data_IF_664360215316
#
_entry.id   IF_664360215316
#
_cell.length_a   1.000
_cell.length_b   1.000
_cell.length_c   1.000
_cell.angle_alpha   90.00
_cell.angle_beta   90.00
_cell.angle_gamma   90.00
#
_symmetry.space_group_name_H-M   'P 1'
#
loop_
_entity.id
_entity.type
_entity.pdbx_description
1 polymer ?
#
# COMPACT_ATOMS: atom_id res chain seq x y z
N UNK A 1 29.38 -9.80 -14.09
CA UNK A 1 29.43 -11.35 -13.80
C UNK A 1 28.03 -11.57 -13.87
N UNK A 2 27.08 -12.28 -14.54
CA UNK A 2 25.73 -12.48 -14.27
C UNK A 2 26.03 -13.99 -13.18
N UNK A 3 25.90 -13.78 -12.18
CA UNK A 3 25.56 -14.83 -11.99
C UNK A 3 24.14 -14.89 -11.61
N UNK A 4 23.26 -16.11 -12.62
CA UNK A 4 22.17 -16.03 -12.83
C UNK A 4 21.46 -16.65 -11.71
N UNK A 5 20.45 -16.27 -11.07
CA UNK A 5 19.93 -16.57 -10.05
C UNK A 5 19.42 -17.88 -10.46
N UNK A 6 19.91 -18.90 -9.80
CA UNK A 6 19.84 -20.24 -10.09
C UNK A 6 18.03 -20.30 -8.91
N UNK A 7 16.52 -20.03 -9.22
CA UNK A 7 15.46 -19.87 -9.06
C UNK A 7 14.51 -19.10 -8.96
N UNK A 8 13.55 -19.23 -8.60
CA UNK A 8 12.19 -17.99 -8.59
C UNK A 8 12.96 -16.32 -8.11
N UNK A 9 13.02 -15.96 -9.31
CA UNK A 9 13.49 -14.07 -8.77
C UNK A 9 11.94 -13.40 -7.99
N UNK A 10 10.92 -13.98 -8.63
CA UNK A 10 9.23 -12.70 -7.73
C UNK A 10 8.57 -14.26 -7.69
N UNK A 11 8.01 -13.84 -6.11
CA UNK A 11 6.24 -14.46 -6.32
C UNK A 11 5.43 -12.85 -6.33
N UNK A 12 4.57 -13.28 -7.31
CA UNK A 12 3.41 -12.11 -7.53
C UNK A 12 2.27 -13.00 -6.15
N UNK A 13 1.64 -11.87 -5.70
CA UNK A 13 0.89 -12.37 -4.99
C UNK A 13 -0.52 -11.65 -5.28
N UNK A 14 -1.95 -12.90 -5.83
CA UNK A 14 -3.36 -11.77 -6.30
C UNK A 14 -3.95 -12.25 -5.00
N UNK A 15 -4.73 -11.36 -4.06
CA UNK A 15 -4.82 -10.78 -3.33
C UNK A 15 -6.77 -10.46 -3.65
N UNK A 16 -7.59 -11.86 -3.51
CA UNK A 16 -9.46 -11.28 -3.78
C UNK A 16 -9.82 -11.55 -2.72
N UNK A 17 -11.02 -11.03 -3.11
CA UNK A 17 -12.27 -11.15 -2.29
C UNK A 17 -13.54 -10.65 -3.17
N UNK A 18 -14.37 -11.58 -3.49
CA UNK A 18 -15.55 -10.43 -4.55
C UNK A 18 -15.13 -9.66 -5.56
N UNK A 19 -14.45 -10.33 -6.08
CA UNK A 19 -13.54 -9.45 -7.31
C UNK A 19 -14.02 -9.68 -8.97
N UNK A 20 -15.25 -11.05 -8.90
CA UNK A 20 -15.55 -11.26 -10.03
C UNK A 20 -15.41 -10.26 -11.49
N UNK A 21 -15.96 -9.11 -11.33
CA UNK A 21 -15.96 -7.72 -12.12
C UNK A 21 -14.84 -7.82 -12.73
N UNK A 22 -13.56 -7.70 -12.05
CA UNK A 22 -12.45 -7.22 -12.39
C UNK A 22 -10.93 -8.24 -12.26
N UNK A 23 -11.48 -9.45 -11.80
CA UNK A 23 -9.86 -10.54 -11.79
C UNK A 23 -9.71 -11.01 -13.01
N UNK A 24 -10.06 -10.95 -13.87
CA UNK A 24 -9.99 -11.45 -15.10
C UNK A 24 -9.00 -10.50 -15.98
N UNK A 25 -9.02 -9.31 -16.10
CA UNK A 25 -8.18 -8.08 -15.92
C UNK A 25 -6.99 -8.23 -15.11
N UNK A 26 -7.04 -8.47 -14.02
CA UNK A 26 -5.72 -8.25 -13.37
C UNK A 26 -5.13 -9.80 -13.81
N UNK A 27 -5.45 -10.78 -13.83
CA UNK A 27 -4.76 -12.32 -14.46
C UNK A 27 -4.28 -12.07 -16.31
N UNK A 28 -5.55 -11.12 -16.78
CA UNK A 28 -4.52 -11.25 -17.99
C UNK A 28 -3.49 -10.07 -17.99
N UNK A 29 -3.14 -9.31 -17.22
CA UNK A 29 -2.28 -8.53 -17.15
C UNK A 29 -0.76 -9.08 -16.68
N UNK A 30 -1.18 -9.91 -16.00
CA UNK A 30 0.16 -10.61 -15.42
C UNK A 30 0.30 -11.62 -16.33
N UNK A 31 -0.35 -12.31 -17.27
CA UNK A 31 -0.39 -13.40 -18.58
C UNK A 31 0.46 -12.55 -19.35
N UNK A 32 0.55 -11.28 -19.76
CA UNK A 32 0.57 -10.57 -20.75
C UNK A 32 2.18 -10.05 -20.28
N UNK A 33 2.86 -10.52 -19.06
CA UNK A 33 4.26 -9.84 -18.60
C UNK A 33 4.90 -10.94 -19.44
N UNK A 34 6.40 -10.47 -19.87
CA UNK A 34 7.43 -11.19 -20.46
C UNK A 34 8.00 -12.22 -19.48
N UNK A 35 8.14 -11.88 -18.61
CA UNK A 35 9.15 -12.89 -17.92
C UNK A 35 8.33 -13.90 -16.76
N UNK A 36 8.01 -15.45 -17.31
CA UNK A 36 7.69 -16.45 -16.92
C UNK A 36 8.28 -17.04 -15.67
N UNK A 37 9.43 -16.76 -15.38
CA UNK A 37 10.59 -17.16 -14.48
C UNK A 37 9.64 -16.72 -12.79
N UNK A 38 8.41 -16.58 -12.71
CA UNK A 38 7.90 -16.04 -10.97
C UNK A 38 6.83 -17.01 -10.82
N UNK A 39 6.53 -17.06 -9.55
CA UNK A 39 5.51 -18.02 -8.71
C UNK A 39 4.58 -17.00 -8.93
N UNK A 40 3.47 -17.53 -9.02
CA UNK A 40 1.97 -16.79 -8.74
C UNK A 40 0.83 -17.49 -7.76
N UNK A 41 0.72 -16.64 -6.93
CA UNK A 41 0.01 -17.17 -5.59
C UNK A 41 -1.70 -16.27 -5.51
N UNK A 42 -2.69 -17.13 -6.19
CA UNK A 42 -3.65 -16.66 -5.90
C UNK A 42 -4.22 -16.85 -4.56
N UNK A 43 -4.82 -15.62 -3.94
CA UNK A 43 -4.91 -16.14 -2.41
C UNK A 43 -6.81 -15.19 -2.19
N UNK A 44 -7.35 -16.33 -2.35
CA UNK A 44 -8.76 -15.64 -1.93
C UNK A 44 -9.38 -15.66 -0.31
N UNK A 45 -10.29 -14.70 -0.34
CA UNK A 45 -10.67 -14.53 1.14
C UNK A 45 -12.78 -15.15 1.01
N UNK A 46 -12.40 -16.25 0.66
CA UNK A 46 -14.09 -16.73 1.16
C UNK A 46 -14.76 -15.94 0.10
N UNK A 47 -14.57 -15.62 -1.32
CA UNK A 47 -15.29 -15.34 -2.12
C UNK A 47 -16.86 -15.94 -2.35
N UNK A 48 -17.73 -15.56 -2.38
CA UNK A 48 -19.04 -15.95 -2.84
C UNK A 48 -19.77 -15.33 -3.97
N UNK A 49 -18.80 -14.81 -5.09
CA UNK A 49 -19.03 -14.59 -6.80
C UNK A 49 -18.48 -15.90 -7.39
N UNK A 50 -18.16 -15.29 -8.57
CA UNK A 50 -17.55 -16.54 -9.36
C UNK A 50 -15.71 -15.78 -9.11
N UNK A 51 -15.42 -15.31 -8.50
CA UNK A 51 -14.37 -15.26 -8.39
C UNK A 51 -13.61 -16.12 -8.26
N UNK A 52 -13.53 -17.19 -7.04
CA UNK A 52 -12.92 -18.61 -6.87
C UNK A 52 -12.63 -19.31 -7.96
N UNK A 53 -14.05 -19.66 -9.31
CA UNK A 53 -13.99 -20.47 -10.12
C UNK A 53 -13.09 -19.90 -11.68
N UNK A 54 -13.32 -18.43 -11.52
CA UNK A 54 -12.02 -17.38 -12.68
C UNK A 54 -10.71 -17.41 -12.40
N UNK A 55 -10.82 -17.90 -11.19
CA UNK A 55 -8.66 -17.98 -10.83
C UNK A 55 -8.94 -19.69 -10.68
N UNK A 56 -9.55 -21.04 -10.52
CA UNK A 56 -9.40 -22.33 -10.68
C UNK A 56 -8.84 -22.38 -12.24
N UNK A 57 -10.10 -21.84 -13.24
CA UNK A 57 -9.54 -21.78 -14.40
C UNK A 57 -8.77 -21.14 -15.27
N UNK A 58 -8.42 -20.28 -14.83
CA UNK A 58 -7.26 -19.42 -15.12
C UNK A 58 -5.87 -20.19 -14.75
N UNK A 59 -5.75 -20.84 -13.39
CA UNK A 59 -4.83 -21.18 -12.97
C UNK A 59 -4.43 -22.46 -13.76
N UNK A 60 -5.05 -23.43 -14.17
CA UNK A 60 -5.29 -24.88 -15.32
C UNK A 60 -4.94 -24.50 -16.44
N UNK A 61 -5.37 -23.07 -16.93
CA UNK A 61 -4.64 -22.93 -18.69
C UNK A 61 -3.65 -22.45 -18.54
N UNK A 62 -3.29 -21.65 -17.12
CA UNK A 62 -1.43 -21.41 -17.16
C UNK A 62 -0.48 -21.84 -16.42
N UNK A 63 -1.15 -23.46 -16.03
CA UNK A 63 -0.22 -24.17 -15.14
C UNK A 63 1.17 -24.50 -15.56
N UNK A 64 1.47 -24.53 -16.84
CA UNK A 64 2.47 -24.86 -17.58
C UNK A 64 3.27 -23.56 -17.51
N UNK A 65 2.80 -22.76 -17.49
CA UNK A 65 2.72 -20.95 -18.26
C UNK A 65 4.04 -20.22 -17.48
N UNK A 66 4.10 -20.39 -16.22
CA UNK A 66 5.09 -19.88 -15.04
C UNK A 66 5.66 -21.00 -14.07
N UNK A 67 6.55 -20.48 -13.42
CA UNK A 67 7.39 -21.23 -12.57
C UNK A 67 6.50 -22.04 -11.76
N UNK A 68 5.53 -21.91 -10.78
CA UNK A 68 4.76 -22.37 -10.36
C UNK A 68 3.55 -21.38 -10.04
N UNK A 69 1.87 -22.04 -10.44
CA UNK A 69 0.85 -21.56 -9.83
C UNK A 69 -0.16 -22.08 -8.64
N UNK A 70 0.35 -21.25 -7.24
CA UNK A 70 -0.76 -21.61 -6.46
C UNK A 70 -1.76 -20.99 -6.00
N UNK A 71 -2.93 -22.09 -6.07
CA UNK A 71 -4.47 -21.17 -5.44
C UNK A 71 -4.46 -21.73 -3.74
N UNK A 72 -4.83 -20.47 -2.65
CA UNK A 72 -4.69 -20.39 -1.51
C UNK A 72 -6.50 -19.67 -1.27
N UNK A 73 -7.37 -20.89 -0.93
CA UNK A 73 -8.63 -20.52 -0.40
C UNK A 73 -9.62 -20.47 0.56
N UNK A 74 -9.80 -19.65 1.03
CA UNK A 74 -10.11 -19.46 2.60
C UNK A 74 -11.45 -19.94 3.05
N UNK A 75 -11.92 -20.40 4.03
CA UNK A 75 -12.75 -20.80 4.35
C UNK A 75 -14.19 -19.59 4.75
N UNK A 76 -13.39 -18.71 5.62
CA UNK A 76 -14.02 -17.44 6.29
C UNK A 76 -13.61 -16.29 5.57
N UNK A 77 -14.16 -15.24 5.75
CA UNK A 77 -13.74 -13.88 5.58
C UNK A 77 -12.66 -13.62 6.74
N UNK A 78 -11.48 -13.26 6.36
CA UNK A 78 -10.78 -12.83 7.10
C UNK A 78 -10.05 -11.32 7.14
N UNK A 79 -10.25 -10.95 5.63
CA UNK A 79 -9.61 -9.83 6.11
C UNK A 79 -8.15 -9.33 5.15
N UNK A 80 -8.52 -8.59 4.56
CA UNK A 80 -6.52 -8.53 3.59
C UNK A 80 -5.53 -8.94 4.45
N UNK A 81 -5.18 -8.92 5.69
CA UNK A 81 -4.21 -8.17 6.18
C UNK A 81 -4.04 -9.90 6.48
N UNK A 82 -4.92 -10.94 6.73
CA UNK A 82 -4.62 -12.36 7.21
C UNK A 82 -4.75 -12.86 5.67
N UNK A 83 -5.27 -12.33 4.34
CA UNK A 83 -5.41 -13.02 3.47
C UNK A 83 -4.11 -12.72 2.43
N UNK A 84 -3.78 -11.81 2.50
CA UNK A 84 -1.89 -11.61 2.17
C UNK A 84 -0.99 -12.45 3.22
N UNK A 85 -0.69 -12.04 4.90
CA UNK A 85 -0.09 -12.91 5.41
C UNK A 85 0.23 -14.54 5.06
N UNK A 86 -0.87 -14.85 4.91
CA UNK A 86 -0.97 -16.78 4.70
C UNK A 86 -0.32 -16.73 3.19
N UNK A 87 0.13 -15.72 2.29
CA UNK A 87 1.19 -16.07 1.26
C UNK A 87 2.45 -15.96 1.18
N UNK A 88 2.97 -15.42 2.55
CA UNK A 88 4.33 -15.57 2.75
C UNK A 88 5.35 -16.49 2.94
N UNK A 89 4.77 -17.46 4.04
CA UNK A 89 5.39 -18.68 3.92
C UNK A 89 4.90 -19.52 2.37
N UNK A 90 4.45 -19.34 1.74
CA UNK A 90 4.25 -19.93 0.68
C UNK A 90 5.07 -19.51 -0.68
N UNK A 91 5.90 -18.26 -0.35
CA UNK A 91 6.28 -17.40 -1.58
C UNK A 91 8.20 -17.89 -1.37
N UNK A 92 8.35 -18.18 -2.83
CA UNK A 92 9.64 -18.74 -3.04
C UNK A 92 10.62 -17.98 -4.02
N UNK A 93 9.86 -17.09 -4.58
CA UNK A 93 10.71 -15.72 -5.01
C UNK A 93 11.52 -15.34 -3.88
N UNK A 94 12.37 -14.57 -4.23
CA UNK A 94 13.92 -13.88 -3.69
C UNK A 94 13.02 -12.47 -3.15
N UNK A 95 11.95 -11.55 -3.92
CA UNK A 95 10.94 -10.96 -4.15
C UNK A 95 9.54 -10.95 -3.96
N UNK A 96 8.97 -10.25 -2.90
CA UNK A 96 7.67 -10.41 -3.47
C UNK A 96 6.73 -9.09 -3.92
N UNK A 97 5.67 -9.13 -4.64
CA UNK A 97 5.08 -8.21 -5.24
C UNK A 97 3.63 -8.78 -5.28
N UNK A 98 2.41 -7.89 -3.69
CA UNK A 98 1.29 -7.98 -4.06
C UNK A 98 0.66 -7.13 -4.73
N UNK A 99 -0.52 -7.53 -5.38
CA UNK A 99 -1.45 -6.79 -6.23
C UNK A 99 -3.04 -7.23 -6.00
N UNK A 100 -4.01 -6.49 -5.53
CA UNK A 100 -5.47 -6.68 -5.76
C UNK A 100 -6.09 -7.17 -6.52
N UNK A 101 -7.42 -8.10 -6.48
CA UNK A 101 -7.55 -8.71 -7.73
C UNK A 101 -9.00 -7.54 -8.54
N UNK A 102 -8.10 -6.31 -8.31
CA UNK A 102 -8.99 -5.03 -9.14
C UNK A 102 -7.93 -4.27 -9.87
N UNK A 103 -6.76 -4.59 -9.52
CA UNK A 103 -5.58 -3.74 -10.13
C UNK A 103 -4.92 -3.93 -11.22
N UNK A 104 -4.05 -4.03 -12.12
CA UNK A 104 -3.67 -4.37 -13.23
C UNK A 104 -1.75 -4.22 -13.01
N UNK A 105 -1.03 -4.50 -13.67
CA UNK A 105 0.15 -4.84 -13.85
C UNK A 105 0.31 -3.50 -15.35
N UNK A 106 1.42 -3.09 -14.89
CA UNK A 106 1.96 -2.13 -16.03
C UNK A 106 2.57 -2.75 -17.10
N UNK A 107 3.00 -2.71 -18.13
CA UNK A 107 3.34 -3.11 -19.34
C UNK A 107 4.89 -2.95 -18.98
N UNK A 108 5.33 -4.60 -19.49
CA UNK A 108 6.85 -5.02 -18.43
C UNK A 108 7.19 -4.61 -17.35
N UNK A 109 6.40 -4.80 -16.67
CA UNK A 109 5.97 -4.11 -14.83
C UNK A 109 7.12 -5.52 -14.03
N UNK A 110 6.87 -6.53 -14.85
CA UNK A 110 7.85 -7.40 -13.91
C UNK A 110 9.43 -7.44 -14.14
N UNK A 111 9.92 -7.01 -15.74
CA UNK A 111 11.30 -6.64 -16.27
C UNK A 111 11.73 -5.48 -15.65
N UNK A 112 10.99 -4.51 -15.42
CA UNK A 112 11.29 -3.18 -14.21
C UNK A 112 11.52 -3.43 -12.54
N UNK A 113 10.67 -4.15 -12.45
CA UNK A 113 10.92 -4.63 -10.92
C UNK A 113 12.39 -5.38 -10.89
N UNK A 114 12.64 -6.37 -11.58
CA UNK A 114 14.28 -6.69 -11.92
C UNK A 114 15.31 -5.98 -12.44
N UNK A 115 15.27 -5.21 -12.90
CA UNK A 115 16.08 -3.90 -12.95
C UNK A 115 16.62 -3.32 -11.49
N UNK A 116 15.16 -2.82 -10.93
CA UNK A 116 15.61 -1.93 -10.18
C UNK A 116 15.86 -3.00 -8.60
N UNK A 117 15.70 -4.46 -8.48
CA UNK A 117 16.32 -4.94 -7.93
C UNK A 117 17.68 -5.52 -8.31
N UNK A 118 18.46 -5.46 -9.29
CA UNK A 118 19.26 -5.51 -9.35
C UNK A 118 20.31 -4.32 -9.05
N UNK A 119 20.04 -3.04 -9.50
CA UNK A 119 20.11 -1.93 -9.39
C UNK A 119 20.46 -1.27 -7.81
N UNK A 120 19.89 -1.84 -7.39
CA UNK A 120 19.20 -1.56 -5.66
C UNK A 120 19.72 -2.63 -4.63
N UNK A 121 21.07 -3.32 -4.79
CA UNK A 121 21.07 -4.21 -4.17
C UNK A 121 21.05 -4.58 -2.26
N UNK A 122 21.36 -3.33 -1.96
CA UNK A 122 21.77 -2.78 -0.44
C UNK A 122 20.38 -2.52 0.17
N UNK A 123 19.07 -2.36 -1.05
CA UNK A 123 17.53 -1.98 -0.78
C UNK A 123 16.65 -3.31 -0.60
N UNK A 124 16.24 -3.45 0.42
CA UNK A 124 14.48 -4.54 0.61
C UNK A 124 13.84 -4.08 0.80
N UNK A 125 13.26 -2.73 0.35
CA UNK A 125 11.68 -2.07 -0.02
C UNK A 125 12.28 -1.09 -1.28
N UNK A 126 11.56 -1.49 -2.10
CA UNK A 126 11.57 -0.78 -3.44
C UNK A 126 9.75 -0.27 -3.43
N UNK A 127 10.00 0.82 -3.76
CA UNK A 127 8.49 1.38 -3.98
C UNK A 127 8.41 1.89 -5.42
N UNK A 128 7.84 0.97 -6.51
CA UNK A 128 7.58 1.72 -7.68
C UNK A 128 6.39 2.69 -8.02
N UNK A 129 5.90 3.46 -8.82
CA UNK A 129 5.44 4.22 -9.27
C UNK A 129 3.77 3.54 -9.60
N UNK A 130 2.80 4.01 -9.43
CA UNK A 130 1.50 3.43 -9.86
C UNK A 130 0.62 4.39 -10.76
N UNK A 131 0.02 4.61 -11.76
CA UNK A 131 -0.51 4.87 -12.47
C UNK A 131 -2.49 4.66 -12.15
N UNK A 132 -2.92 5.78 -11.83
CA UNK A 132 -4.48 5.47 -11.51
C UNK A 132 -5.19 5.53 -12.95
N UNK A 133 -6.23 4.86 -12.67
CA UNK A 133 -7.26 4.49 -13.87
C UNK A 133 -8.37 4.41 -13.41
N UNK A 134 -9.80 4.10 -14.37
CA UNK A 134 -10.90 3.64 -13.49
C UNK A 134 -11.79 4.79 -13.71
N UNK A 135 -13.01 4.85 -13.58
CA UNK A 135 -14.22 5.58 -13.45
C UNK A 135 -14.33 6.84 -13.27
N UNK A 136 -13.57 6.41 -11.40
CA UNK A 136 -13.39 7.81 -10.55
C UNK A 136 -12.09 8.33 -10.55
N UNK A 137 -11.24 8.44 -11.51
CA UNK A 137 -9.77 8.93 -11.51
C UNK A 137 -10.30 10.07 -12.57
N UNK A 138 -9.07 11.36 -12.11
CA UNK A 138 -8.51 11.98 -12.81
C UNK A 138 -7.65 11.47 -13.53
N UNK A 139 -7.81 11.37 -15.09
CA UNK A 139 -7.27 10.34 -15.88
C UNK A 139 -5.43 10.68 -15.39
N UNK A 140 -5.02 9.21 -15.61
CA UNK A 140 -3.55 9.55 -15.93
C UNK A 140 -2.56 10.18 -14.58
N UNK A 141 -3.10 10.19 -12.96
CA UNK A 141 -2.42 11.06 -12.13
C UNK A 141 -1.49 9.44 -12.06
N UNK A 142 -0.16 9.67 -11.92
CA UNK A 142 0.71 8.61 -10.85
C UNK A 142 1.31 9.24 -9.65
N UNK A 143 0.95 7.96 -8.86
CA UNK A 143 1.46 7.99 -7.48
C UNK A 143 3.03 7.30 -6.92
N UNK A 144 3.27 7.45 -5.83
CA UNK A 144 3.58 9.04 -5.57
C UNK A 144 3.94 9.88 -6.22
N UNK A 145 3.31 10.88 -6.18
CA UNK A 145 3.85 12.24 -7.11
C UNK A 145 5.29 12.85 -7.04
N UNK A 146 5.98 12.64 -8.57
CA UNK A 146 7.60 12.77 -7.87
C UNK A 146 8.13 14.09 -6.83
N UNK A 147 7.35 15.35 -7.13
CA UNK A 147 7.68 16.51 -6.17
C UNK A 147 7.90 16.21 -4.62
N UNK A 148 7.23 15.47 -4.15
CA UNK A 148 6.78 15.11 -2.98
C UNK A 148 8.02 14.10 -2.00
N UNK A 149 8.58 13.28 -3.57
CA UNK A 149 9.37 12.32 -2.98
C UNK A 149 10.32 12.16 -3.12
N UNK A 150 11.14 12.84 -4.20
CA UNK A 150 12.40 13.31 -4.90
C UNK A 150 13.71 13.19 -4.02
N UNK A 151 13.06 13.82 -2.56
CA UNK A 151 14.27 14.05 -1.20
C UNK A 151 14.34 12.69 -0.52
N UNK A 152 13.41 12.12 -0.79
CA UNK A 152 13.28 10.76 0.57
C UNK A 152 14.11 9.85 0.38
N UNK A 153 15.30 9.97 1.39
CA UNK A 153 16.48 9.61 0.85
C UNK A 153 16.76 8.95 2.54
N UNK A 154 15.79 8.85 3.33
CA UNK A 154 16.63 8.75 5.06
C UNK A 154 15.05 8.02 5.27
N UNK A 155 15.29 7.09 6.72
CA UNK A 155 14.38 7.06 7.26
C UNK A 155 13.34 7.84 7.95
N UNK A 156 13.76 8.66 8.73
CA UNK A 156 13.43 9.86 9.18
C UNK A 156 12.16 10.56 8.00
N UNK A 157 12.90 10.78 7.10
CA UNK A 157 12.19 11.60 6.19
C UNK A 157 11.06 10.96 5.70
N UNK A 158 11.28 9.35 5.17
CA UNK A 158 9.94 8.61 4.86
C UNK A 158 8.96 8.81 6.25
N UNK A 159 9.77 8.67 7.41
CA UNK A 159 8.49 8.70 8.57
C UNK A 159 8.12 9.91 8.65
N UNK A 160 9.01 10.94 8.25
CA UNK A 160 8.10 12.61 8.02
C UNK A 160 6.98 12.68 7.18
N UNK A 161 7.05 11.94 6.17
CA UNK A 161 6.29 11.96 4.90
C UNK A 161 5.10 11.10 5.27
N UNK A 162 5.22 10.24 5.85
CA UNK A 162 3.88 9.33 6.70
C UNK A 162 2.96 10.44 7.81
N UNK A 163 3.48 11.05 8.29
CA UNK A 163 3.30 11.55 9.77
C UNK A 163 2.65 12.75 9.07
N UNK A 164 3.01 13.21 7.86
CA UNK A 164 2.57 14.30 7.49
C UNK A 164 1.17 14.30 6.31
N UNK A 165 0.72 12.53 6.49
CA UNK A 165 -0.70 12.60 5.42
C UNK A 165 -0.31 11.73 4.66
N UNK A 166 0.83 11.50 3.75
CA UNK A 166 1.30 10.95 3.13
C UNK A 166 1.19 9.39 2.86
N UNK A 167 0.88 8.70 2.36
CA UNK A 167 1.17 7.24 2.07
C UNK A 167 1.72 6.50 0.63
N UNK A 168 2.19 5.75 0.59
CA UNK A 168 2.51 4.94 -0.37
C UNK A 168 1.19 3.69 -0.35
N UNK A 169 0.54 3.66 -1.51
CA UNK A 169 -0.13 2.16 -1.89
C UNK A 169 0.29 1.22 -1.74
N UNK A 170 -0.09 0.39 -0.98
CA UNK A 170 0.09 -1.25 -0.93
C UNK A 170 1.22 -1.98 -2.35
N UNK A 171 -0.30 -1.33 -3.12
CA UNK A 171 0.70 -1.94 -4.53
C UNK A 171 1.39 -1.83 -5.30
N UNK A 172 2.71 -0.56 -5.08
CA UNK A 172 3.33 -0.11 -4.84
C UNK A 172 4.47 -0.66 -4.40
N UNK A 173 4.67 -1.85 -3.43
CA UNK A 173 5.50 -2.39 -2.93
C UNK A 173 6.22 -3.68 -3.60
N UNK A 174 7.71 -3.82 -3.62
CA UNK A 174 8.24 -4.85 -4.11
C UNK A 174 9.36 -5.16 -2.71
N UNK A 175 8.92 -5.94 -2.11
CA UNK A 175 9.68 -6.82 -0.82
C UNK A 175 10.64 -7.49 -0.79
N UNK A 176 11.83 -7.70 -0.66
CA UNK A 176 12.69 -9.26 -0.20
C UNK A 176 11.33 -9.89 0.75
N UNK A 177 11.58 -11.04 0.33
CA UNK A 177 10.67 -11.98 1.42
C UNK A 177 10.90 -12.60 1.79
N UNK A 178 12.46 -12.51 2.74
CA UNK A 178 12.57 -12.90 4.08
C UNK A 178 12.14 -11.95 4.74
N UNK A 179 12.29 -10.30 4.53
CA UNK A 179 12.16 -9.94 5.87
C UNK A 179 9.99 -9.77 6.30
N UNK A 180 9.21 -10.18 5.20
CA UNK A 180 7.83 -10.66 5.30
C UNK A 180 7.81 -11.60 6.55
N UNK A 181 8.83 -12.36 6.29
CA UNK A 181 8.90 -14.04 7.73
C UNK A 181 9.31 -13.44 8.89
N UNK A 182 10.26 -12.71 8.82
CA UNK A 182 11.30 -12.15 10.04
C UNK A 182 10.49 -11.32 10.94
N UNK A 183 9.46 -10.54 10.23
CA UNK A 183 8.92 -9.25 10.91
C UNK A 183 7.41 -9.47 10.86
N UNK A 184 6.44 -9.55 11.49
CA UNK A 184 5.11 -9.26 11.71
C UNK A 184 5.11 -7.66 11.44
N UNK A 185 5.07 -7.55 10.30
CA UNK A 185 4.84 -6.39 9.30
C UNK A 185 3.50 -5.72 9.93
N UNK A 186 2.50 -6.75 9.99
CA UNK A 186 1.25 -6.61 10.69
C UNK A 186 0.63 -6.20 11.55
N UNK A 187 1.70 -6.45 13.04
CA UNK A 187 1.33 -6.19 14.60
C UNK A 187 0.72 -4.84 14.93
N UNK A 188 0.90 -3.78 14.22
CA UNK A 188 -0.07 -2.79 14.74
C UNK A 188 -1.05 -2.50 13.89
N UNK A 189 -1.36 -3.56 12.49
CA UNK A 189 -2.99 -3.13 11.37
C UNK A 189 -3.88 -3.38 12.63
N UNK A 190 -5.18 -2.86 11.84
CA UNK A 190 -6.55 -3.23 12.41
C UNK A 190 -7.16 -2.78 11.18
N UNK A 191 -8.42 -3.41 11.54
CA UNK A 191 -9.32 -3.65 10.34
C UNK A 191 -8.96 -3.27 8.98
N UNK A 192 -9.11 -2.06 8.53
CA UNK A 192 -8.85 -1.51 6.65
C UNK A 192 -7.59 -0.60 6.45
N UNK A 193 -6.93 -0.53 7.51
CA UNK A 193 -5.80 0.31 8.05
C UNK A 193 -4.25 -0.80 7.79
N UNK A 194 -3.67 -1.24 6.84
CA UNK A 194 -2.61 -1.92 6.86
C UNK A 194 -1.50 -1.30 6.45
N UNK A 195 -1.76 -0.50 5.19
CA UNK A 195 -0.47 0.39 4.51
C UNK A 195 0.34 1.02 5.91
N UNK A 196 -0.17 1.85 6.24
CA UNK A 196 0.57 2.79 7.60
C UNK A 196 1.63 2.19 8.66
N UNK A 197 0.35 0.67 9.19
CA UNK A 197 1.51 0.32 10.30
C UNK A 197 2.42 -0.68 9.54
N UNK A 198 2.41 -0.95 8.30
CA UNK A 198 2.90 -1.98 7.51
C UNK A 198 4.40 -0.98 6.98
N UNK A 199 3.85 0.21 6.28
CA UNK A 199 5.42 1.33 6.20
C UNK A 199 6.09 1.70 7.76
N UNK A 200 5.70 1.89 8.78
CA UNK A 200 5.74 2.45 9.68
C UNK A 200 6.94 1.39 10.23
N UNK A 201 6.66 -0.29 10.46
CA UNK A 201 6.83 -1.05 11.15
C UNK A 201 8.30 -1.49 10.41
N UNK A 202 8.25 -1.40 9.11
CA UNK A 202 9.45 -1.75 8.43
C UNK A 202 10.56 -0.51 8.40
N UNK A 203 9.82 1.30 8.18
CA UNK A 203 10.92 1.99 8.48
C UNK A 203 11.27 1.73 10.09
N UNK A 204 10.77 1.23 11.13
CA UNK A 204 11.30 1.24 12.17
C UNK A 204 12.35 0.30 12.85
N UNK A 205 11.87 -0.95 12.14
CA UNK A 205 13.26 -1.66 12.33
C UNK A 205 14.14 -1.96 11.22
N UNK A 206 14.82 -0.30 10.37
CA UNK A 206 16.06 -0.44 10.07
C UNK A 206 15.55 0.02 8.57
N UNK A 207 14.61 -0.60 7.61
CA UNK A 207 14.44 -1.07 6.56
C UNK A 207 14.69 0.31 5.56
N UNK A 208 15.40 0.88 4.67
CA UNK A 208 15.21 2.32 3.88
C UNK A 208 14.07 1.88 2.88
N UNK A 209 13.42 2.56 2.57
CA UNK A 209 12.88 1.93 1.23
C UNK A 209 13.42 3.27 -0.24
N UNK A 210 13.54 2.36 -1.05
CA UNK A 210 14.17 3.25 -2.24
C UNK A 210 12.54 3.33 -3.09
N UNK A 211 12.87 4.48 -3.80
CA UNK A 211 11.66 4.77 -4.85
C UNK A 211 12.05 4.30 -6.40
N UNK A 212 11.41 3.61 -6.81
CA UNK A 212 11.81 3.62 -8.34
C UNK A 212 10.98 4.29 -8.83
N UNK A 213 11.84 4.62 -10.78
CA UNK A 213 11.35 5.65 -11.03
C UNK A 213 9.87 4.93 -12.12
N UNK A 214 10.10 3.69 -12.58
CA UNK A 214 9.10 2.86 -13.32
C UNK A 214 8.08 2.86 -12.26
N UNK A 215 7.09 2.68 -13.46
CA UNK A 215 5.57 2.27 -13.02
C UNK A 215 5.51 0.83 -13.38
N UNK A 216 4.93 0.61 -11.93
CA UNK A 216 4.77 -1.12 -11.93
C UNK A 216 3.19 -1.50 -11.93
N UNK A 217 2.51 -0.67 -11.70
CA UNK A 217 0.92 -1.43 -11.23
C UNK A 217 0.08 0.21 -12.03
N UNK A 218 -1.44 -0.29 -12.33
CA UNK A 218 -2.32 0.51 -12.94
C UNK A 218 -2.97 0.32 -11.44
N UNK A 219 -3.40 1.32 -10.82
CA UNK A 219 -3.92 1.46 -9.59
C UNK A 219 -6.05 2.15 -10.03
N UNK A 220 -6.78 0.74 -10.04
CA UNK A 220 -8.03 0.81 -10.58
C UNK A 220 -8.66 1.62 -8.82
N UNK A 221 -9.56 2.91 -9.81
CA UNK A 221 -10.47 3.83 -9.08
C UNK A 221 -12.21 3.62 -9.51
N UNK A 222 -12.82 2.68 -8.06
CA UNK A 222 -13.92 2.76 -8.50
C UNK A 222 -14.60 2.41 -7.25
N UNK A 223 -16.12 2.10 -6.92
CA UNK A 223 -17.22 3.09 -6.15
C UNK A 223 -17.03 1.99 -5.02
N UNK A 224 -16.46 0.75 -5.51
CA UNK A 224 -16.18 -0.23 -4.04
C UNK A 224 -15.27 -0.63 -3.69
N UNK A 225 -14.25 0.41 -4.20
CA UNK A 225 -12.93 0.85 -3.18
C UNK A 225 -12.70 0.56 -1.86
N UNK A 226 -11.94 0.33 -1.07
CA UNK A 226 -12.17 0.45 0.77
C UNK A 226 -11.57 1.58 1.30
N UNK A 227 -10.93 2.34 0.93
CA UNK A 227 -10.67 3.86 0.93
C UNK A 227 -11.33 4.53 0.34
N UNK A 228 -12.51 4.21 -0.30
CA UNK A 228 -13.50 5.39 -0.62
C UNK A 228 -14.68 6.31 0.50
N UNK A 229 -14.68 7.76 0.49
CA UNK A 229 -15.61 8.45 1.06
C UNK A 229 -16.44 8.15 0.71
N UNK A 230 -18.06 7.74 1.58
CA UNK A 230 -18.90 8.07 0.58
C UNK A 230 -19.37 9.95 0.05
N UNK A 231 -20.40 9.60 -0.62
CA UNK A 231 -20.77 11.31 -0.71
C UNK A 231 -21.19 11.84 0.07
N UNK A 232 -20.49 12.92 0.50
CA UNK A 232 -20.77 14.11 0.77
C UNK A 232 -20.25 14.23 2.47
N UNK A 233 -19.17 12.48 2.78
CA UNK A 233 -18.79 12.60 4.18
C UNK A 233 -17.37 13.48 3.85
N UNK A 234 -16.96 14.16 4.81
CA UNK A 234 -16.11 15.22 4.76
C UNK A 234 -14.32 13.98 4.92
N UNK A 235 -14.80 12.97 6.31
CA UNK A 235 -13.35 12.26 6.48
C UNK A 235 -14.09 10.59 5.98
N UNK A 236 -13.01 9.79 5.70
CA UNK A 236 -13.53 8.46 5.64
C UNK A 236 -13.53 7.75 7.06
N UNK A 237 -14.40 6.31 6.53
CA UNK A 237 -14.46 5.59 7.69
C UNK A 237 -13.21 5.08 8.12
N UNK A 238 -12.23 5.18 7.78
CA UNK A 238 -10.79 4.68 8.52
C UNK A 238 -10.35 5.84 9.22
N UNK A 239 -10.49 7.09 8.91
CA UNK A 239 -9.83 8.29 9.21
C UNK A 239 -9.19 7.73 10.81
N UNK A 240 -10.16 7.53 11.75
CA UNK A 240 -9.52 7.47 13.00
C UNK A 240 -8.66 6.91 13.53
N UNK A 241 -9.14 5.59 12.75
CA UNK A 241 -8.18 4.34 13.30
C UNK A 241 -6.12 4.54 13.21
N UNK A 242 -7.11 5.21 11.55
CA UNK A 242 -5.36 6.25 10.99
C UNK A 242 -4.83 6.69 11.76
N UNK A 243 -5.50 7.98 12.84
CA UNK A 243 -4.79 8.92 13.62
C UNK A 243 -4.25 8.07 14.75
N UNK A 244 -4.97 6.92 15.16
CA UNK A 244 -4.67 6.14 16.54
C UNK A 244 -3.12 5.51 16.03
N UNK A 245 -3.16 4.67 15.09
CA UNK A 245 -1.81 4.23 14.74
C UNK A 245 -0.88 4.85 14.52
N UNK A 246 -1.18 6.68 13.95
CA UNK A 246 -0.10 7.59 13.58
C UNK A 246 0.21 7.43 15.26
N UNK A 247 -0.32 8.01 16.17
CA UNK A 247 -0.16 8.51 17.23
C UNK A 247 0.42 7.60 18.48
N UNK A 248 0.47 6.25 18.09
CA UNK A 248 1.32 5.34 19.12
C UNK A 248 2.27 5.02 18.20
N UNK A 249 2.64 5.74 17.14
CA UNK A 249 4.26 5.62 16.55
C UNK A 249 5.01 6.84 17.02
N UNK A 250 3.93 7.81 17.00
CA UNK A 250 4.73 9.41 17.33
C UNK A 250 5.18 9.24 18.80
N UNK A 251 4.43 8.39 19.73
CA UNK A 251 5.51 8.05 20.64
C UNK A 251 6.23 7.23 20.88
N UNK A 252 6.10 6.29 19.90
CA UNK A 252 7.57 5.14 20.36
C UNK A 252 8.57 6.20 19.75
N UNK A 253 8.27 6.98 18.57
CA UNK A 253 9.36 7.65 17.96
C UNK A 253 10.11 8.95 18.91
N UNK A 254 9.34 9.27 20.25
CA UNK A 254 9.53 10.44 20.72
C UNK A 254 9.16 11.98 20.23
N UNK A 255 8.65 11.96 19.25
CA UNK A 255 8.65 13.07 18.11
C UNK A 255 7.02 13.85 18.80
N UNK A 256 7.32 14.83 19.98
CA UNK A 256 6.32 15.00 20.62
C UNK A 256 5.34 16.31 19.80
N UNK A 257 5.89 16.71 18.55
CA UNK A 257 5.45 17.25 17.26
C UNK A 257 4.57 16.71 16.49
N UNK A 258 4.39 15.60 16.19
CA UNK A 258 3.34 14.55 15.60
C UNK A 258 2.32 13.97 16.57
N UNK A 259 2.69 13.67 17.86
CA UNK A 259 2.40 13.63 18.94
C UNK A 259 0.93 14.52 19.01
N UNK A 260 1.39 15.58 19.19
CA UNK A 260 0.17 17.13 19.42
C UNK A 260 -0.80 17.31 18.12
N UNK A 261 0.00 16.74 16.45
CA UNK A 261 -0.79 16.70 15.56
C UNK A 261 -1.73 15.97 15.48
N UNK A 262 -1.26 14.81 15.61
CA UNK A 262 -1.89 13.47 15.33
C UNK A 262 -3.26 13.77 16.71
N UNK A 263 -3.28 14.10 18.19
CA UNK A 263 -4.01 14.23 18.60
C UNK A 263 -5.27 15.54 18.58
N UNK A 264 -4.32 16.40 17.63
CA UNK A 264 -5.06 17.53 17.27
C UNK A 264 -6.58 16.69 16.30
N UNK A 265 -5.52 16.32 15.44
CA UNK A 265 -6.67 15.52 14.12
C UNK A 265 -7.35 14.36 15.12
N UNK A 266 -7.39 13.86 15.95
CA UNK A 266 -8.18 12.63 16.85
C UNK A 266 -9.21 13.68 17.53
N UNK A 267 -9.02 14.49 18.25
CA UNK A 267 -10.00 15.22 18.85
C UNK A 267 -11.24 16.05 17.69
N UNK A 268 -10.29 16.29 16.47
CA UNK A 268 -11.41 17.21 15.72
C UNK A 268 -11.72 16.49 14.80
N UNK A 269 -11.46 14.79 14.08
CA UNK A 269 -11.83 14.23 13.91
C UNK A 269 -13.19 13.61 14.29
N UNK A 270 -13.17 13.17 15.51
CA UNK A 270 -14.49 12.96 16.19
C UNK A 270 -15.40 13.73 16.49
N UNK A 271 -15.38 14.96 16.95
CA UNK A 271 -16.43 16.02 16.78
C UNK A 271 -17.07 15.92 15.35
N UNK A 272 -16.33 16.20 14.21
CA UNK A 272 -16.81 15.51 12.48
C UNK A 272 -17.81 14.28 12.54
N UNK A 273 -17.29 13.30 13.50
CA UNK A 273 -17.98 12.20 13.03
C UNK A 273 -19.00 12.53 14.11
N UNK A 274 -19.00 12.82 15.26
CA UNK A 274 -20.14 12.86 16.10
C UNK A 274 -21.71 13.74 15.61
N UNK A 275 -21.10 15.05 14.73
CA UNK A 275 -21.93 15.54 14.15
C UNK A 275 -22.60 14.96 12.77
N UNK A 276 -21.82 13.52 12.37
CA UNK A 276 -22.52 12.82 11.40
C UNK A 276 -21.72 12.67 10.11
N UNK A 277 -20.41 13.51 10.02
CA UNK A 277 -19.28 13.90 8.67
C UNK A 277 -19.83 14.28 8.14
N UNK A 278 -21.08 15.07 7.94
CA UNK A 278 -21.82 15.64 6.79
C UNK A 278 -22.13 17.12 6.83
N UNK A 279 -22.10 18.37 6.27
CA UNK A 279 -22.82 19.03 6.37
C UNK A 279 -21.65 20.71 6.63
N UNK A 280 -22.68 21.49 6.56
CA UNK A 280 -21.62 23.11 6.72
C UNK A 280 -20.85 23.05 8.06
N UNK A 281 -21.57 22.57 9.16
CA UNK A 281 -20.75 22.60 10.16
C UNK A 281 -19.50 21.89 10.50
N UNK A 282 -19.79 20.80 10.24
CA UNK A 282 -18.27 19.83 9.53
C UNK A 282 -17.49 20.29 9.53
N UNK A 283 -17.69 21.00 7.90
CA UNK A 283 -17.21 21.58 7.17
C UNK A 283 -15.91 22.67 8.04
N UNK A 284 -16.71 23.54 8.70
CA UNK A 284 -16.36 24.63 9.52
C UNK A 284 -14.93 24.19 10.26
N UNK A 285 -15.66 22.88 11.19
CA UNK A 285 -14.49 22.27 12.08
C UNK A 285 -13.38 21.80 11.39
N UNK A 286 -13.86 21.00 10.00
CA UNK A 286 -12.40 20.38 9.04
C UNK A 286 -11.62 21.53 8.74
N UNK A 287 -11.85 22.70 8.32
CA UNK A 287 -11.11 23.84 8.16
C UNK A 287 -10.58 24.61 9.23
N UNK A 288 -10.85 24.33 10.33
CA UNK A 288 -10.09 24.70 11.80
C UNK A 288 -8.92 23.52 12.35
N UNK A 289 -9.21 22.31 11.94
CA UNK A 289 -8.65 21.15 12.07
C UNK A 289 -7.26 21.29 11.06
N UNK A 290 -7.47 21.83 9.48
CA UNK A 290 -6.31 22.31 8.71
C UNK A 290 -5.51 23.66 9.02
N UNK A 291 -6.15 24.41 9.48
CA UNK A 291 -5.36 25.46 9.38
C UNK A 291 -4.51 25.46 10.95
N UNK A 292 -5.18 25.29 11.63
CA UNK A 292 -4.68 25.24 13.15
C UNK A 292 -4.02 23.96 13.52
N UNK A 293 -3.63 23.18 12.54
CA UNK A 293 -2.64 22.22 13.42
C UNK A 293 -1.09 22.57 13.80
N UNK A 294 -0.99 22.11 15.07
CA UNK A 294 0.30 22.41 15.87
C UNK A 294 1.55 22.60 15.03
N UNK A 295 1.40 21.47 13.84
CA UNK A 295 2.46 21.69 13.30
C UNK A 295 2.83 22.30 12.22
N UNK A 296 1.88 23.20 11.92
CA UNK A 296 1.97 24.55 11.24
C UNK A 296 1.80 25.84 12.04
N UNK A 297 1.84 25.63 13.69
CA UNK A 297 2.51 26.97 14.04
C UNK A 297 4.37 26.81 14.23
N UNK A 298 4.32 25.61 14.69
CA UNK A 298 6.05 25.14 15.22
C UNK A 298 7.14 25.35 13.91
N UNK A 299 6.43 25.14 12.82
CA UNK A 299 7.11 25.55 11.58
C UNK A 299 7.31 26.82 11.17
N UNK A 300 6.09 27.56 11.31
CA UNK A 300 6.17 29.01 11.85
C UNK A 300 7.59 29.58 12.73
N UNK A 301 6.86 29.36 13.68
CA UNK A 301 8.09 29.73 14.82
C UNK A 301 9.62 29.16 14.15
N UNK A 302 9.69 28.34 13.76
CA UNK A 302 10.94 27.82 13.46
C UNK A 302 11.91 28.14 12.23
N UNK A 303 11.01 28.86 11.53
CA UNK A 303 11.14 29.99 10.41
C UNK A 303 11.29 31.13 10.75
N UNK A 304 10.82 31.79 11.85
CA UNK A 304 10.79 33.14 12.41
C UNK A 304 12.68 33.55 12.95
N UNK A 305 13.02 31.67 13.78
CA UNK A 305 14.25 31.84 14.60
C UNK A 305 15.42 31.82 13.48
N UNK A 306 15.23 31.25 12.35
CA UNK A 306 16.40 31.65 11.10
C UNK A 306 16.31 32.99 10.58
N UNK A 307 15.76 33.84 10.38
CA UNK A 307 15.70 35.25 10.07
C UNK A 307 15.70 36.23 10.63
N UNK A 308 16.36 35.71 11.91
CA UNK A 308 17.70 36.77 12.80
C UNK A 308 18.64 36.04 12.81
#
# INVERSE_FOLDING_TARGET
MEEEIRGCFLTVTVISYNSELFISETLKSIAEQSSKDIQIILSDDASIDNTVDILKNWKKLHENSFYEILLLQSKVNKGVIENFSRTFEKAKGLWLKAIAGDDLFYTDAIKSMRIDAKTCLETSVIIGKAKIFGQESKENAIIPREKLVKNLNTINQFKKYIFEGYTFPGVSFLIKTEILREIDVFKHAKGKVEDIPFQLELLSKGYLFKISDHIYVKYRKHINNVSRKNEGEILSKVYLDYQKILLKYAFKDFKIIYVMNTLWNLCLGQLIFLFGNKGSFCLIINKIKMKLQPKRFFNMISRGYRAN
#
